data_IF_477571811450
#
_entry.id   IF_477571811450
#
_cell.length_a   1.000
_cell.length_b   1.000
_cell.length_c   1.000
_cell.angle_alpha   90.00
_cell.angle_beta   90.00
_cell.angle_gamma   90.00
#
_symmetry.space_group_name_H-M   'P 1'
#
loop_
_entity.id
_entity.type
_entity.pdbx_description
1 polymer ?
#
# COMPACT_ATOMS: atom_id res chain seq x y z
N UNK A 1 -0.31 8.73 30.39
CA UNK A 1 -0.73 9.59 31.20
C UNK A 1 -1.99 10.21 30.71
N UNK A 2 -3.09 10.03 31.28
CA UNK A 2 -4.23 11.08 29.98
C UNK A 2 -4.74 11.85 31.18
N UNK A 3 -5.41 12.91 30.83
CA UNK A 3 -5.57 14.35 31.60
C UNK A 3 -7.23 14.71 31.16
N UNK A 4 -8.65 14.50 31.70
CA UNK A 4 -10.03 15.01 31.58
C UNK A 4 -10.19 16.15 31.82
N UNK A 5 -10.49 17.05 31.40
CA UNK A 5 -11.01 18.41 31.56
C UNK A 5 -12.08 18.29 30.18
N UNK A 6 -13.43 18.82 30.18
CA UNK A 6 -15.31 19.06 29.76
C UNK A 6 -15.42 20.45 29.97
N UNK A 7 -15.90 21.33 29.06
CA UNK A 7 -16.52 22.36 29.13
C UNK A 7 -17.60 22.02 27.07
N UNK A 8 -18.87 22.03 27.37
CA UNK A 8 -19.84 22.16 26.39
C UNK A 8 -20.08 23.57 25.31
N UNK A 9 -20.78 23.67 24.35
CA UNK A 9 -22.11 23.78 24.46
C UNK A 9 -22.88 23.20 23.05
N UNK A 10 -24.31 23.26 23.22
CA UNK A 10 -25.24 22.93 22.07
C UNK A 10 -26.39 22.59 22.68
N UNK A 11 -27.63 23.28 22.16
CA UNK A 11 -28.71 23.53 22.76
C UNK A 11 -29.70 22.40 21.86
N UNK A 12 -31.05 21.58 22.67
CA UNK A 12 -31.14 20.59 22.49
C UNK A 12 -32.84 19.98 22.85
N UNK A 13 -33.80 19.65 21.90
CA UNK A 13 -35.09 19.70 22.05
C UNK A 13 -35.57 19.51 23.81
N UNK A 14 -36.84 20.16 23.85
CA UNK A 14 -37.48 19.62 25.37
C UNK A 14 -37.85 18.21 25.71
N UNK A 15 -37.28 17.50 24.71
CA UNK A 15 -37.54 15.50 24.82
C UNK A 15 -36.49 15.03 25.25
N UNK A 16 -35.39 16.16 24.81
CA UNK A 16 -33.89 15.66 24.88
C UNK A 16 -33.80 16.27 26.46
N UNK A 17 -34.07 16.81 26.80
CA UNK A 17 -33.93 16.85 28.39
C UNK A 17 -33.80 16.17 29.72
N UNK A 18 -34.75 14.73 29.54
CA UNK A 18 -34.22 13.83 30.55
C UNK A 18 -33.64 12.51 30.13
N UNK A 19 -33.11 12.34 28.95
CA UNK A 19 -31.81 11.39 28.79
C UNK A 19 -30.57 11.80 28.91
N UNK A 20 -30.16 11.19 29.58
CA UNK A 20 -29.07 11.10 30.11
C UNK A 20 -28.13 10.98 28.93
N UNK A 21 -26.72 12.55 28.73
CA UNK A 21 -26.36 12.42 27.84
C UNK A 21 -25.65 11.30 27.22
N UNK A 22 -25.42 11.10 26.58
CA UNK A 22 -24.51 9.83 25.57
C UNK A 22 -23.32 9.93 26.59
N UNK A 23 -22.98 8.62 26.25
CA UNK A 23 -21.39 8.42 27.55
C UNK A 23 -20.36 8.39 26.25
N UNK A 24 -19.77 9.16 26.52
CA UNK A 24 -18.37 9.40 25.25
C UNK A 24 -16.93 8.89 25.88
N UNK A 25 -16.76 8.32 24.68
CA UNK A 25 -15.15 7.98 24.74
C UNK A 25 -14.16 9.07 24.03
N UNK A 26 -13.02 9.65 24.48
CA UNK A 26 -12.21 10.39 23.51
C UNK A 26 -11.11 9.93 23.75
N UNK A 27 -10.42 9.92 22.75
CA UNK A 27 -8.88 8.77 22.19
C UNK A 27 -7.84 10.14 21.74
N UNK A 28 -7.11 10.29 22.29
CA UNK A 28 -6.11 11.29 21.97
C UNK A 28 -4.59 10.64 21.31
N UNK A 29 -4.44 9.98 20.55
CA UNK A 29 -3.26 9.67 20.57
C UNK A 29 -1.78 10.44 20.70
N UNK A 30 -0.84 10.31 20.94
CA UNK A 30 0.11 11.10 21.82
C UNK A 30 0.94 11.36 20.40
N UNK A 31 1.45 13.00 20.65
CA UNK A 31 1.82 13.63 19.70
C UNK A 31 0.90 13.94 18.59
N UNK A 32 -0.50 13.67 18.78
CA UNK A 32 -1.11 13.94 17.78
C UNK A 32 -2.49 15.50 18.14
N UNK A 33 -2.59 16.10 17.20
CA UNK A 33 -3.69 17.71 17.43
C UNK A 33 -5.11 16.79 17.52
N UNK A 34 -5.30 15.67 17.09
CA UNK A 34 -6.50 15.20 17.20
C UNK A 34 -7.03 14.62 18.31
N UNK A 35 -8.50 14.44 18.32
CA UNK A 35 -8.84 14.24 19.20
C UNK A 35 -10.34 13.08 18.47
N UNK A 36 -10.33 12.16 18.79
CA UNK A 36 -11.37 10.93 18.11
C UNK A 36 -12.61 10.84 19.23
N UNK A 37 -13.63 11.12 19.20
CA UNK A 37 -14.87 10.59 19.44
C UNK A 37 -15.65 9.95 19.22
N UNK A 38 -16.29 9.21 20.51
CA UNK A 38 -17.09 7.73 19.58
C UNK A 38 -18.54 8.49 20.92
N UNK A 39 -19.00 8.30 20.63
CA UNK A 39 -20.41 8.09 21.56
C UNK A 39 -20.84 6.60 21.50
N UNK A 40 -21.34 6.69 22.77
CA UNK A 40 -21.79 4.91 23.04
C UNK A 40 -23.24 5.11 24.00
N UNK A 41 -23.56 3.97 24.18
CA UNK A 41 -25.12 4.01 24.66
C UNK A 41 -25.10 3.87 26.36
N UNK A 42 -23.71 3.55 27.27
CA UNK A 42 -23.97 3.92 28.60
C UNK A 42 -22.62 4.19 28.83
N UNK A 43 -22.47 4.30 30.15
CA UNK A 43 -21.04 4.87 30.48
C UNK A 43 -20.15 3.15 30.92
N UNK A 44 -20.74 1.92 31.18
CA UNK A 44 -20.24 0.47 31.45
C UNK A 44 -20.08 0.09 30.25
N UNK A 45 -19.99 0.72 29.23
CA UNK A 45 -19.53 0.39 27.52
C UNK A 45 -18.47 1.37 27.52
N UNK A 46 -18.21 2.36 28.08
CA UNK A 46 -17.04 3.48 27.65
C UNK A 46 -16.37 2.84 29.03
N UNK A 47 -16.49 2.05 29.81
CA UNK A 47 -15.24 1.66 30.60
C UNK A 47 -14.82 -0.14 29.92
N UNK A 48 -16.18 -0.95 29.62
CA UNK A 48 -15.61 -1.89 28.74
C UNK A 48 -14.33 -1.51 27.93
N UNK A 49 -14.29 -0.70 26.79
CA UNK A 49 -13.84 0.19 25.40
C UNK A 49 -12.51 0.44 26.40
N UNK A 50 -12.64 1.30 27.28
CA UNK A 50 -11.34 2.18 28.17
C UNK A 50 -10.37 0.49 28.52
N UNK A 51 -11.28 -0.55 29.43
CA UNK A 51 -10.23 -1.74 29.94
C UNK A 51 -9.85 -2.22 28.56
N UNK A 52 -10.62 -2.91 27.27
CA UNK A 52 -10.05 -3.65 26.34
C UNK A 52 -8.52 -2.78 25.51
N UNK A 53 -8.59 -1.69 25.45
CA UNK A 53 -7.96 -0.81 24.62
C UNK A 53 -6.76 -0.50 25.76
N UNK A 54 -6.68 -0.63 26.94
CA UNK A 54 -5.32 -0.29 27.64
C UNK A 54 -5.08 -1.96 28.19
N UNK A 55 -5.91 -2.68 27.73
CA UNK A 55 -4.98 -4.08 27.82
C UNK A 55 -4.36 -4.59 26.49
N UNK A 56 -5.03 -3.94 25.40
CA UNK A 56 -4.19 -4.19 23.77
C UNK A 56 -3.29 -3.69 24.10
N UNK A 57 -2.82 -2.77 24.57
CA UNK A 57 -2.13 -1.54 24.64
C UNK A 57 -0.96 -2.01 25.10
N UNK A 58 -1.11 -2.91 26.40
CA UNK A 58 -0.20 -3.60 27.26
C UNK A 58 0.30 -4.78 26.39
N UNK A 59 -0.52 -5.85 25.78
CA UNK A 59 0.05 -6.60 25.10
C UNK A 59 0.95 -5.90 24.08
N UNK A 60 0.88 -5.18 23.17
CA UNK A 60 1.27 -4.57 22.21
C UNK A 60 2.82 -3.88 22.55
N UNK A 61 2.79 -3.07 23.82
CA UNK A 61 4.15 -2.88 24.56
C UNK A 61 5.16 -3.98 24.91
N UNK A 62 4.22 -5.19 25.16
CA UNK A 62 5.58 -6.04 25.66
C UNK A 62 5.73 -6.91 24.31
N UNK A 63 5.29 -6.59 23.21
CA UNK A 63 5.79 -7.48 21.60
C UNK A 63 6.45 -6.77 21.06
N UNK A 64 6.39 -5.17 21.31
CA UNK A 64 7.03 -4.71 19.79
C UNK A 64 8.33 -3.80 20.73
N UNK A 65 9.63 -3.89 20.29
CA UNK A 65 10.16 -2.58 20.90
C UNK A 65 10.71 -1.31 19.87
N UNK A 66 9.95 -0.17 20.73
CA UNK A 66 9.18 0.78 20.16
C UNK A 66 9.70 0.86 18.69
N UNK A 67 8.55 0.65 18.41
CA UNK A 67 7.94 1.10 17.14
C UNK A 67 8.01 2.58 16.95
N UNK A 68 8.63 3.19 16.52
CA UNK A 68 8.18 4.69 16.24
C UNK A 68 6.82 4.40 15.10
N UNK A 69 5.61 4.82 15.39
CA UNK A 69 4.69 4.92 14.53
C UNK A 69 5.22 5.80 13.06
N UNK A 70 6.26 5.16 12.33
CA UNK A 70 6.29 5.67 10.98
C UNK A 70 5.63 6.03 10.22
N UNK A 71 4.74 7.61 10.80
CA UNK A 71 3.87 7.92 9.99
C UNK A 71 3.92 8.59 8.44
N UNK A 72 5.23 7.94 7.84
CA UNK A 72 5.75 8.64 7.00
C UNK A 72 5.80 10.58 6.43
N UNK A 73 6.14 10.80 7.82
CA UNK A 73 5.55 12.34 8.14
C UNK A 73 4.40 12.93 7.38
N UNK A 74 3.55 11.75 7.44
CA UNK A 74 1.86 12.09 7.05
C UNK A 74 1.19 12.96 8.42
N UNK A 75 0.75 14.07 8.42
CA UNK A 75 0.16 14.70 9.06
C UNK A 75 -1.25 14.37 9.46
N UNK A 76 -1.75 13.04 8.57
CA UNK A 76 -2.82 12.34 8.44
C UNK A 76 -2.60 10.69 8.43
N UNK A 77 -1.83 10.21 9.18
CA UNK A 77 -1.22 8.90 9.67
C UNK A 77 -3.30 8.15 9.80
N UNK A 78 -4.02 8.89 10.47
CA UNK A 78 -5.61 8.00 10.71
C UNK A 78 -6.05 7.53 9.71
N UNK A 79 -5.57 8.67 8.40
CA UNK A 79 -6.60 8.11 7.00
C UNK A 79 -5.90 6.94 6.04
N UNK A 80 -4.58 6.60 6.67
CA UNK A 80 -3.93 5.80 5.79
C UNK A 80 -3.99 4.04 6.89
N UNK A 81 -5.01 3.62 6.02
CA UNK A 81 -5.57 1.97 6.24
C UNK A 81 -3.76 1.37 5.97
N UNK A 82 -3.16 0.17 7.34
CA UNK A 82 -2.64 -0.11 7.29
C UNK A 82 -2.78 -1.76 7.41
N UNK A 83 -1.97 -2.40 7.04
CA UNK A 83 -2.51 -4.16 6.76
C UNK A 83 -0.75 -4.24 7.35
N UNK A 84 -1.44 -6.12 7.97
CA UNK A 84 -0.06 -7.04 8.10
C UNK A 84 0.51 -7.30 6.91
N UNK A 85 1.37 -7.65 6.90
CA UNK A 85 1.77 -8.78 6.06
C UNK A 85 1.12 -9.58 5.49
N UNK A 86 0.55 -10.98 6.93
CA UNK A 86 -0.29 -11.59 6.42
C UNK A 86 -1.65 -11.20 5.90
N UNK A 87 -2.85 -10.10 6.54
CA UNK A 87 -3.58 -9.19 5.99
C UNK A 87 -3.42 -9.09 4.49
N UNK A 88 -2.11 -8.36 4.07
CA UNK A 88 -1.88 -8.28 2.48
C UNK A 88 -2.07 -9.59 1.53
N UNK A 89 -1.59 -11.04 2.65
CA UNK A 89 -1.82 -11.86 1.29
C UNK A 89 -2.98 -12.62 1.77
N UNK A 90 -4.02 -11.87 2.37
CA UNK A 90 -5.07 -12.28 2.18
C UNK A 90 -5.90 -11.45 1.66
N UNK A 91 -5.83 -10.07 1.32
CA UNK A 91 -6.54 -9.12 0.38
C UNK A 91 -6.20 -9.65 -1.09
N UNK A 92 -4.74 -8.96 -1.09
CA UNK A 92 -3.77 -9.07 -2.54
C UNK A 92 -4.82 -10.48 -3.39
N UNK A 93 -4.83 -9.71 -4.38
CA UNK A 93 -5.43 -10.69 -5.67
C UNK A 93 -4.73 -10.63 -6.95
N UNK A 94 -4.71 -11.46 -8.04
CA UNK A 94 -4.37 -11.60 -9.25
C UNK A 94 -4.43 -10.32 -10.27
N UNK A 95 -3.24 -9.44 -10.62
CA UNK A 95 -3.78 -8.23 -11.55
C UNK A 95 -3.75 -6.74 -10.23
N UNK A 96 -3.70 -6.67 -9.01
CA UNK A 96 -3.41 -6.03 -8.20
C UNK A 96 -2.00 -5.51 -8.34
N UNK A 97 -1.83 -4.28 -7.92
CA UNK A 97 -0.76 -3.57 -8.01
C UNK A 97 -0.55 -3.16 -6.46
N UNK A 98 1.15 -3.69 -6.71
CA UNK A 98 2.10 -3.19 -5.22
C UNK A 98 2.80 -2.30 -5.42
N UNK A 99 3.28 -0.44 -5.12
CA UNK A 99 3.85 0.08 -4.99
C UNK A 99 4.84 0.24 -3.74
N UNK A 100 6.39 0.44 -4.34
CA UNK A 100 6.94 0.28 -3.40
C UNK A 100 7.66 1.59 -3.45
N UNK A 101 8.46 2.13 -1.96
CA UNK A 101 9.02 3.38 -2.63
C UNK A 101 10.58 2.95 -1.78
N UNK A 102 11.42 2.99 -2.17
CA UNK A 102 12.87 2.33 -1.94
C UNK A 102 13.74 3.62 -1.76
N UNK A 103 14.67 3.51 -0.70
CA UNK A 103 15.72 4.05 -0.43
C UNK A 103 17.06 4.12 -1.41
N UNK A 104 17.70 5.54 -1.56
CA UNK A 104 18.61 5.58 -2.35
C UNK A 104 18.37 6.61 -3.21
N UNK A 105 20.19 7.44 -4.29
CA UNK A 105 19.82 8.31 -4.76
C UNK A 105 19.60 7.75 -6.34
N UNK A 106 19.42 6.78 -6.62
CA UNK A 106 18.42 6.07 -8.14
C UNK A 106 16.98 6.44 -8.05
N UNK A 107 16.33 5.49 -6.74
CA UNK A 107 15.21 5.66 -6.68
C UNK A 107 14.72 7.20 -6.51
N UNK A 108 15.04 7.69 -5.84
CA UNK A 108 15.34 9.33 -6.10
C UNK A 108 14.98 10.02 -7.43
N UNK A 109 16.09 10.12 -8.18
CA UNK A 109 16.03 10.20 -9.38
C UNK A 109 14.66 10.01 -10.28
N UNK A 110 13.94 8.96 -9.76
CA UNK A 110 12.91 8.07 -10.45
C UNK A 110 11.61 8.77 -10.41
N UNK A 111 11.81 9.04 -8.70
CA UNK A 111 10.51 9.83 -8.43
C UNK A 111 10.45 11.52 -8.68
N UNK A 112 11.67 12.13 -9.19
CA UNK A 112 11.46 13.64 -9.68
C UNK A 112 11.33 13.39 -11.03
N UNK A 113 11.81 12.47 -11.98
CA UNK A 113 11.50 12.60 -13.36
C UNK A 113 10.62 12.34 -13.46
N UNK A 114 9.99 11.44 -12.71
CA UNK A 114 8.09 10.98 -12.73
C UNK A 114 7.22 12.18 -12.36
N UNK A 115 7.66 13.25 -12.20
CA UNK A 115 6.42 14.47 -11.65
C UNK A 115 6.64 14.57 -10.21
N UNK A 116 7.33 14.11 -9.65
CA UNK A 116 7.83 14.28 -8.06
C UNK A 116 6.62 12.75 -7.49
N UNK A 117 6.50 11.95 -7.98
CA UNK A 117 5.73 10.62 -7.32
C UNK A 117 6.44 9.76 -6.18
N UNK A 118 5.30 9.49 -5.23
CA UNK A 118 6.01 9.06 -4.71
C UNK A 118 6.61 8.01 -4.55
N UNK A 119 6.17 6.68 -5.07
CA UNK A 119 6.98 5.84 -5.28
C UNK A 119 7.58 5.52 -6.36
N UNK A 120 8.80 4.47 -6.60
CA UNK A 120 9.77 4.49 -7.41
C UNK A 120 9.86 2.57 -8.18
N UNK A 121 9.33 2.05 -7.47
CA UNK A 121 9.16 0.83 -8.55
C UNK A 121 7.68 0.46 -7.78
N UNK A 122 7.20 -0.57 -9.01
CA UNK A 122 6.07 -1.35 -8.92
C UNK A 122 5.79 -2.73 -9.44
N UNK A 123 5.01 -3.39 -9.40
CA UNK A 123 5.07 -4.75 -9.09
C UNK A 123 3.20 -5.20 -9.44
N UNK A 124 3.13 -6.41 -9.58
CA UNK A 124 2.12 -6.97 -10.02
C UNK A 124 1.29 -8.04 -9.27
N UNK A 125 0.26 -8.27 -8.36
CA UNK A 125 0.31 -9.16 -7.41
C UNK A 125 0.09 -10.44 -8.36
N UNK A 126 0.32 -12.17 -8.34
CA UNK A 126 -0.37 -13.15 -8.99
C UNK A 126 -0.76 -13.66 -7.80
N UNK A 127 -1.94 -14.46 -7.61
CA UNK A 127 -2.44 -15.75 -6.82
C UNK A 127 -1.96 -16.40 -7.43
N UNK A 128 -0.91 -17.99 -7.08
CA UNK A 128 -0.49 -18.45 -7.75
C UNK A 128 -1.28 -20.05 -7.27
N UNK A 129 -1.08 -21.28 -8.13
CA UNK A 129 -1.88 -22.63 -7.29
C UNK A 129 -1.65 -23.02 -5.92
N UNK A 130 -2.89 -23.05 -5.08
CA UNK A 130 -2.84 -23.57 -3.72
C UNK A 130 -2.71 -22.03 -3.09
N UNK A 131 -2.74 -21.15 -3.65
CA UNK A 131 -3.79 -19.40 -3.26
C UNK A 131 -2.55 -18.46 -2.86
N UNK A 132 -0.83 -18.93 -2.90
CA UNK A 132 0.22 -18.43 -2.65
C UNK A 132 -0.20 -16.80 -3.37
N UNK A 133 0.59 -16.29 -3.28
CA UNK A 133 0.67 -14.79 -3.56
C UNK A 133 2.12 -14.81 -3.31
N UNK A 134 2.14 -13.85 -5.10
CA UNK A 134 3.63 -13.46 -5.34
C UNK A 134 3.68 -12.08 -6.09
N UNK A 135 4.75 -11.75 -6.35
CA UNK A 135 5.12 -10.67 -6.93
C UNK A 135 5.37 -10.87 -8.29
N UNK A 136 4.82 -10.01 -9.18
CA UNK A 136 5.56 -10.71 -10.54
C UNK A 136 6.04 -8.39 -10.65
N UNK A 137 7.58 -8.74 -11.27
CA UNK A 137 8.65 -7.64 -11.13
C UNK A 137 9.49 -7.44 -11.79
N UNK A 138 10.18 -6.25 -12.31
CA UNK A 138 11.50 -5.90 -13.06
C UNK A 138 12.34 -5.79 -12.20
N UNK A 139 13.49 -6.60 -11.63
CA UNK A 139 14.89 -5.63 -11.05
C UNK A 139 15.76 -5.57 -11.82
N UNK A 140 16.65 -4.73 -11.52
CA UNK A 140 17.84 -4.34 -12.18
C UNK A 140 18.87 -5.33 -12.56
N UNK A 141 18.67 -6.42 -11.32
CA UNK A 141 20.32 -7.41 -11.38
C UNK A 141 19.19 -8.56 -11.84
N UNK A 142 18.19 -9.30 -11.90
CA UNK A 142 17.77 -10.48 -12.43
C UNK A 142 16.79 -10.53 -13.53
N UNK A 143 15.96 -9.11 -13.84
CA UNK A 143 15.20 -8.95 -15.03
C UNK A 143 13.88 -9.16 -14.42
N UNK A 144 12.81 -10.00 -15.12
CA UNK A 144 11.37 -10.11 -15.28
C UNK A 144 11.15 -11.17 -13.85
N UNK A 145 11.28 -10.97 -12.90
CA UNK A 145 10.49 -12.52 -12.01
C UNK A 145 9.26 -12.64 -11.49
N UNK A 146 9.38 -13.64 -10.84
CA UNK A 146 8.24 -13.90 -9.98
C UNK A 146 8.52 -14.05 -8.74
N UNK A 147 8.38 -13.12 -7.67
CA UNK A 147 8.97 -13.31 -6.21
C UNK A 147 7.81 -13.77 -5.42
N UNK A 148 7.57 -15.52 -4.60
CA UNK A 148 6.71 -15.56 -3.65
C UNK A 148 6.56 -14.93 -2.43
N UNK A 149 5.44 -14.15 -2.18
CA UNK A 149 5.64 -13.05 -0.70
C UNK A 149 6.40 -13.93 0.13
N UNK A 150 5.97 -14.77 0.76
CA UNK A 150 7.00 -15.31 1.51
C UNK A 150 8.19 -15.45 1.37
N UNK A 151 8.67 -15.59 0.09
CA UNK A 151 10.56 -15.07 0.06
C UNK A 151 11.21 -14.06 0.07
N UNK A 152 9.61 -12.93 -0.10
CA UNK A 152 10.08 -11.70 0.27
C UNK A 152 10.47 -11.29 1.75
N UNK A 153 9.14 -11.99 2.59
CA UNK A 153 9.44 -11.71 4.16
C UNK A 153 10.89 -12.49 4.44
N UNK A 154 11.00 -13.94 3.80
CA UNK A 154 11.83 -14.61 4.55
C UNK A 154 13.14 -14.12 4.88
N UNK A 155 13.68 -13.03 3.39
CA UNK A 155 14.81 -12.65 3.06
C UNK A 155 15.05 -11.23 3.71
N UNK A 156 13.89 -10.85 4.10
CA UNK A 156 13.75 -9.03 5.08
C UNK A 156 14.16 -8.06 3.70
N UNK A 157 13.31 -8.76 2.92
CA UNK A 157 13.44 -7.38 1.74
C UNK A 157 12.54 -6.18 1.54
N UNK A 158 11.48 -6.84 2.42
CA UNK A 158 10.85 -5.73 2.88
C UNK A 158 11.82 -4.38 3.27
N UNK A 159 13.02 -4.80 3.86
CA UNK A 159 13.24 -3.34 4.64
C UNK A 159 14.16 -2.27 4.10
N UNK A 160 14.42 -2.83 2.59
CA UNK A 160 14.89 -1.91 1.48
C UNK A 160 14.03 -1.05 1.19
N UNK A 161 12.41 -0.94 1.68
CA UNK A 161 11.33 -0.10 1.33
C UNK A 161 11.06 0.01 2.21
N UNK A 162 10.86 1.78 2.72
CA UNK A 162 10.13 2.50 3.71
C UNK A 162 8.66 2.34 3.85
N UNK A 163 8.50 2.40 2.80
CA UNK A 163 7.05 2.50 2.19
C UNK A 163 6.19 1.30 1.04
N UNK A 164 5.68 0.13 1.42
CA UNK A 164 5.19 -0.32 0.26
C UNK A 164 3.31 -0.26 0.34
N UNK A 165 2.43 -0.24 -0.68
CA UNK A 165 1.08 -0.03 -0.56
C UNK A 165 0.24 -0.99 -1.92
N UNK A 166 -0.24 -1.19 -1.34
CA UNK A 166 -1.30 -2.02 -2.31
C UNK A 166 -2.31 -0.96 -3.00
N UNK A 167 -2.53 -1.61 -4.13
CA UNK A 167 -3.44 -0.46 -5.20
C UNK A 167 -4.26 -1.70 -5.78
N UNK A 168 -5.53 -2.00 -5.35
CA UNK A 168 -6.47 -2.44 -5.52
C UNK A 168 -6.65 -2.42 -7.65
N UNK A 169 -6.83 -3.08 -8.28
CA UNK A 169 -7.47 -2.65 -9.46
C UNK A 169 -8.46 -3.69 -9.69
N UNK A 170 -9.85 -2.77 -10.20
CA UNK A 170 -11.32 -3.44 -10.44
C UNK A 170 -11.33 -3.86 -11.68
N UNK A 171 -11.84 -5.04 -12.02
CA UNK A 171 -11.78 -5.37 -13.23
C UNK A 171 -12.39 -7.37 -12.74
N UNK A 172 -13.25 -7.45 -13.57
CA UNK A 172 -13.58 -8.92 -13.58
C UNK A 172 -12.39 -10.30 -13.52
N UNK A 173 -11.97 -10.64 -12.66
CA UNK A 173 -11.46 -11.82 -12.81
C UNK A 173 -12.08 -13.15 -13.82
N UNK A 174 -12.01 -13.46 -14.45
CA UNK A 174 -12.64 -14.43 -15.08
C UNK A 174 -11.30 -15.30 -15.64
N UNK A 175 -12.28 -16.79 -16.06
CA UNK A 175 -10.79 -17.43 -16.66
C UNK A 175 -10.15 -17.19 -17.86
N UNK A 176 -10.70 -16.87 -18.80
CA UNK A 176 -10.15 -16.14 -20.13
C UNK A 176 -9.11 -14.77 -19.87
N UNK A 177 -9.56 -14.08 -18.74
CA UNK A 177 -8.27 -13.15 -18.51
C UNK A 177 -7.04 -13.90 -17.68
N UNK A 178 -7.25 -14.60 -16.91
CA UNK A 178 -6.01 -15.42 -16.40
C UNK A 178 -5.50 -16.08 -17.48
N UNK A 179 -6.13 -16.73 -17.98
CA UNK A 179 -5.49 -17.78 -19.06
C UNK A 179 -5.14 -16.50 -20.26
N UNK A 180 -4.71 -15.45 -20.69
CA UNK A 180 -4.58 -14.45 -21.17
C UNK A 180 -3.20 -13.90 -20.54
N UNK A 181 -3.61 -13.46 -19.06
CA UNK A 181 -2.25 -12.81 -18.24
C UNK A 181 -1.41 -14.00 -18.48
N UNK A 182 -1.77 -15.38 -17.68
CA UNK A 182 -0.96 -16.90 -17.45
C UNK A 182 0.23 -17.09 -19.28
N UNK A 183 -0.26 -16.84 -20.03
CA UNK A 183 0.16 -16.98 -21.92
C UNK A 183 1.31 -15.54 -21.84
N UNK A 184 0.89 -14.42 -21.96
CA UNK A 184 1.75 -13.39 -21.36
C UNK A 184 2.90 -13.57 -20.85
N UNK A 185 2.72 -13.82 -19.46
CA UNK A 185 3.57 -14.51 -18.33
C UNK A 185 4.82 -15.24 -18.64
N UNK A 186 4.26 -16.62 -19.79
CA UNK A 186 4.89 -17.47 -20.38
C UNK A 186 6.12 -16.97 -21.63
N UNK A 187 5.57 -15.42 -21.59
CA UNK A 187 6.05 -14.69 -22.76
C UNK A 187 7.65 -13.19 -22.22
N UNK A 188 7.04 -13.32 -21.21
CA UNK A 188 8.28 -12.16 -20.12
C UNK A 188 9.06 -12.97 -18.83
N UNK A 189 8.49 -13.45 -18.21
CA UNK A 189 9.74 -14.32 -17.38
C UNK A 189 11.08 -14.60 -17.77
N UNK A 190 12.35 -14.04 -17.02
CA UNK A 190 13.19 -14.33 -17.47
C UNK A 190 13.97 -13.48 -18.46
N UNK A 191 12.92 -12.33 -18.80
CA UNK A 191 13.38 -11.24 -19.99
C UNK A 191 14.29 -10.11 -19.34
N UNK A 192 15.35 -9.63 -19.59
CA UNK A 192 16.40 -8.68 -19.20
C UNK A 192 15.69 -7.27 -18.28
N UNK A 193 16.23 -6.99 -17.05
CA UNK A 193 15.68 -5.03 -17.21
C UNK A 193 16.11 -4.23 -17.83
N UNK A 194 15.11 -3.50 -18.48
CA UNK A 194 15.34 -1.85 -19.37
C UNK A 194 15.75 -1.49 -18.51
N UNK A 195 16.89 -0.67 -18.38
CA UNK A 195 17.23 0.79 -17.38
C UNK A 195 17.99 1.13 -18.80
N UNK A 196 17.56 1.86 -19.60
CA UNK A 196 17.86 2.73 -20.64
C UNK A 196 17.05 4.00 -20.10
N UNK A 197 18.11 5.19 -19.12
CA UNK A 197 17.54 6.47 -19.01
C UNK A 197 17.59 6.89 -20.42
N UNK A 198 18.22 6.83 -21.43
CA UNK A 198 18.58 7.48 -22.19
C UNK A 198 17.03 7.78 -22.88
N UNK A 199 15.89 6.52 -22.95
CA UNK A 199 14.54 6.24 -23.33
C UNK A 199 13.42 7.41 -22.27
N UNK A 200 14.25 7.40 -20.97
CA UNK A 200 13.02 8.64 -20.04
C UNK A 200 13.56 9.60 -20.85
N UNK A 201 14.35 10.19 -20.08
CA UNK A 201 14.84 11.91 -20.90
C UNK A 201 14.30 12.13 -22.83
N UNK A 202 14.64 11.23 -23.53
CA UNK A 202 13.61 11.63 -24.86
C UNK A 202 12.70 11.47 -24.80
N UNK A 203 11.73 11.01 -23.82
CA UNK A 203 10.06 11.20 -23.78
C UNK A 203 9.75 12.49 -23.55
N UNK A 204 10.73 13.49 -22.35
CA UNK A 204 10.03 14.81 -22.05
C UNK A 204 10.82 15.86 -23.11
N UNK A 205 11.10 15.74 -24.37
CA UNK A 205 11.31 16.48 -25.50
C UNK A 205 10.83 16.21 -26.87
N UNK A 206 9.71 14.82 -27.15
CA UNK A 206 9.24 15.22 -28.39
C UNK A 206 7.74 14.20 -28.00
N UNK A 207 6.68 15.29 -27.65
CA UNK A 207 5.90 15.68 -28.44
C UNK A 207 6.11 15.73 -29.94
N UNK A 208 6.73 14.96 -30.84
CA UNK A 208 6.67 15.51 -32.61
C UNK A 208 7.05 13.82 -33.43
N UNK A 209 5.97 13.38 -33.76
CA UNK A 209 6.14 12.61 -35.18
C UNK A 209 6.92 10.89 -35.06
N UNK A 210 6.31 10.32 -35.54
CA UNK A 210 5.77 8.90 -36.20
C UNK A 210 7.39 8.40 -36.76
N UNK A 211 7.75 6.58 -36.85
CA UNK A 211 8.66 6.65 -37.58
C UNK A 211 9.51 5.04 -37.34
N UNK A 212 9.25 4.17 -37.54
CA UNK A 212 9.77 2.85 -37.48
C UNK A 212 11.46 2.68 -37.29
N UNK A 213 11.93 1.88 -36.85
CA UNK A 213 13.12 1.04 -37.11
C UNK A 213 13.04 -0.14 -36.34
N UNK A 214 13.43 -1.25 -36.76
CA UNK A 214 13.18 -2.61 -36.11
C UNK A 214 14.75 -2.88 -35.65
N UNK A 215 14.69 -3.89 -34.19
CA UNK A 215 15.88 -4.23 -33.92
C UNK A 215 15.73 -4.70 -32.30
N UNK A 216 15.11 -5.97 -32.27
CA UNK A 216 14.58 -6.23 -30.49
C UNK A 216 15.51 -5.68 -29.39
N UNK A 217 15.26 -5.14 -28.88
CA UNK A 217 15.69 -4.96 -27.22
C UNK A 217 14.25 -5.36 -26.43
N UNK A 218 14.16 -6.45 -26.13
CA UNK A 218 13.27 -6.83 -24.78
C UNK A 218 13.60 -6.61 -23.81
N UNK A 219 13.89 -5.26 -23.22
CA UNK A 219 14.08 -5.09 -21.79
C UNK A 219 13.09 -4.54 -21.43
N UNK A 220 12.45 -4.49 -20.03
CA UNK A 220 11.10 -4.58 -19.60
C UNK A 220 11.53 -3.02 -18.33
N UNK A 221 10.76 -1.87 -18.38
CA UNK A 221 10.62 -0.85 -17.12
C UNK A 221 9.73 -1.55 -16.21
N UNK A 222 10.00 -1.59 -15.17
CA UNK A 222 8.89 -1.90 -13.48
C UNK A 222 7.16 -1.37 -14.17
N UNK A 223 7.03 -0.34 -14.68
CA UNK A 223 5.73 0.43 -14.87
C UNK A 223 4.86 -0.59 -16.13
N UNK A 224 6.37 -0.41 -17.20
CA UNK A 224 6.06 -0.70 -18.39
C UNK A 224 5.35 -2.29 -18.34
N UNK A 225 6.14 -2.79 -17.36
CA UNK A 225 5.64 -4.88 -17.24
C UNK A 225 3.93 -4.65 -16.36
N UNK A 226 4.15 -3.81 -15.48
CA UNK A 226 2.63 -3.58 -15.24
C UNK A 226 1.67 -3.55 -15.78
N UNK A 227 2.25 -2.14 -17.04
CA UNK A 227 0.77 -1.89 -17.75
C UNK A 227 0.87 -3.18 -18.95
N UNK A 228 1.61 -3.36 -19.56
CA UNK A 228 1.64 -4.86 -20.16
C UNK A 228 0.67 -5.63 -20.23
N UNK A 229 1.10 -5.94 -18.40
CA UNK A 229 0.10 -7.21 -18.08
C UNK A 229 -1.45 -6.83 -17.81
N UNK A 230 -1.47 -5.59 -17.24
CA UNK A 230 -2.78 -5.09 -17.53
C UNK A 230 -3.76 -5.10 -18.63
N UNK A 231 -2.76 -4.70 -19.76
CA UNK A 231 -3.56 -4.89 -21.26
C UNK A 231 -3.63 -6.47 -21.52
N UNK A 232 -2.45 -6.87 -21.18
CA UNK A 232 -2.81 -8.85 -21.52
C UNK A 232 -4.66 -8.91 -20.73
N UNK A 233 -4.66 -8.30 -19.45
CA UNK A 233 -5.76 -8.41 -18.43
C UNK A 233 -7.35 -7.66 -19.12
N UNK A 234 -7.04 -7.20 -20.24
CA UNK A 234 -7.86 -6.28 -20.42
C UNK A 234 -8.43 -4.61 -19.51
N UNK A 235 -7.56 -4.60 -19.11
CA UNK A 235 -8.13 -3.61 -18.20
C UNK A 235 -7.03 -2.34 -18.87
#
# INVERSE_FOLDING_TARGET
MFCARGRGTSLSSFDDLFQDPPARLHIKPVNSHRVFEFAMSSSAEVEDWANAMEEHLRLAECSYSKVNLDTFGTAHWWKISRITPEKFKELADTGDVVLFRSHGVMPHLIRTVSGGGRFDHVGLCLKLAGGELAILEATGNEGVGITPWQEFLDNCWWSLYPEIALRRVRFRRCGQRMKDLQKWLGEVVGKPYGLSMKKLLRRTSLESQAGESGGGDSSFFCSQLVAEALKALRV
#
